data_IF_203617260505
#
_entry.id   IF_203617260505
#
_cell.length_a   1.000
_cell.length_b   1.000
_cell.length_c   1.000
_cell.angle_alpha   90.00
_cell.angle_beta   90.00
_cell.angle_gamma   90.00
#
_symmetry.space_group_name_H-M   'P 1'
#
loop_
_entity.id
_entity.type
_entity.pdbx_description
1 polymer ?
#
# COMPACT_ATOMS: atom_id res chain seq x y z
N UNK A 1 49.63 -0.92 -68.56
CA UNK A 1 48.55 0.72 -69.02
C UNK A 1 47.64 0.97 -68.34
N UNK A 2 47.40 2.35 -68.01
CA UNK A 2 46.54 2.84 -67.77
C UNK A 2 45.56 2.66 -66.63
N UNK A 3 44.39 3.19 -65.82
CA UNK A 3 44.85 4.55 -65.19
C UNK A 3 44.34 4.92 -64.00
N UNK A 4 44.55 5.83 -62.90
CA UNK A 4 43.41 5.85 -61.92
C UNK A 4 42.65 6.91 -62.20
N UNK A 5 41.52 6.62 -61.52
CA UNK A 5 40.41 8.27 -60.98
C UNK A 5 39.97 7.83 -59.69
N UNK A 6 40.38 8.86 -58.72
CA UNK A 6 39.55 9.43 -57.48
C UNK A 6 38.66 9.61 -58.07
N UNK A 7 37.35 9.66 -56.92
CA UNK A 7 36.41 10.50 -56.26
C UNK A 7 35.83 9.71 -55.15
N UNK A 8 34.90 9.94 -54.17
CA UNK A 8 34.96 11.54 -53.03
C UNK A 8 34.47 10.84 -51.91
N UNK A 9 34.96 11.50 -50.81
CA UNK A 9 34.29 11.64 -49.24
C UNK A 9 32.57 11.75 -49.48
N UNK A 10 32.03 10.91 -48.39
CA UNK A 10 30.82 11.22 -47.67
C UNK A 10 31.22 10.91 -46.30
N UNK A 11 31.13 12.39 -45.07
CA UNK A 11 30.73 11.51 -43.51
C UNK A 11 29.83 11.68 -43.04
N UNK A 12 29.38 10.05 -42.77
CA UNK A 12 27.91 10.23 -42.50
C UNK A 12 28.13 9.50 -40.45
N UNK A 13 28.34 10.44 -39.86
CA UNK A 13 27.59 10.81 -38.38
C UNK A 13 27.23 9.64 -37.58
N UNK A 14 27.88 9.60 -36.23
CA UNK A 14 27.87 9.39 -35.02
C UNK A 14 26.24 9.24 -35.11
N UNK A 15 25.69 8.31 -34.48
CA UNK A 15 23.96 8.15 -33.80
C UNK A 15 23.48 7.53 -34.23
N UNK A 16 23.09 6.45 -33.45
CA UNK A 16 21.94 5.66 -32.57
C UNK A 16 22.27 5.10 -31.43
N UNK A 17 22.62 5.62 -30.23
CA UNK A 17 23.13 4.77 -28.88
C UNK A 17 21.79 5.48 -28.23
N UNK A 18 20.61 6.09 -28.14
CA UNK A 18 20.04 7.11 -27.57
C UNK A 18 18.62 6.84 -26.84
N UNK A 19 17.79 5.61 -27.27
CA UNK A 19 16.77 5.20 -27.63
C UNK A 19 16.31 4.29 -26.54
N UNK A 20 16.98 3.76 -25.86
CA UNK A 20 16.59 2.45 -25.21
C UNK A 20 16.41 3.48 -23.52
N UNK A 21 17.36 4.16 -23.05
CA UNK A 21 17.18 4.97 -21.80
C UNK A 21 16.00 5.78 -21.56
N UNK A 22 15.55 6.04 -23.06
CA UNK A 22 14.39 7.44 -22.44
C UNK A 22 13.38 6.93 -22.66
N UNK A 23 12.61 5.32 -23.16
CA UNK A 23 12.10 4.14 -23.16
C UNK A 23 11.88 3.56 -21.65
N UNK A 24 13.22 3.47 -21.02
CA UNK A 24 12.81 2.61 -19.86
C UNK A 24 12.27 3.78 -19.24
N UNK A 25 12.76 5.05 -18.84
CA UNK A 25 12.66 5.99 -17.74
C UNK A 25 11.07 6.75 -18.22
N UNK A 26 10.64 6.42 -19.24
CA UNK A 26 9.34 6.85 -19.31
C UNK A 26 8.31 5.48 -19.14
N UNK A 27 8.88 4.61 -19.34
CA UNK A 27 7.84 3.55 -18.70
C UNK A 27 7.94 3.17 -17.24
N UNK A 28 8.69 3.84 -16.65
CA UNK A 28 9.17 4.03 -15.32
C UNK A 28 8.34 5.00 -14.50
N UNK A 29 8.26 6.02 -15.27
CA UNK A 29 7.30 7.48 -14.89
C UNK A 29 5.85 6.65 -14.74
N UNK A 30 5.60 6.21 -15.90
CA UNK A 30 4.50 5.72 -16.02
C UNK A 30 3.76 5.12 -15.17
N UNK A 31 4.23 4.03 -14.80
CA UNK A 31 4.35 3.12 -13.22
C UNK A 31 3.95 3.14 -12.43
N UNK A 32 4.80 4.61 -11.86
CA UNK A 32 4.96 5.30 -10.53
C UNK A 32 3.51 5.60 -10.52
N UNK A 33 3.64 6.94 -11.93
CA UNK A 33 1.99 7.33 -11.36
C UNK A 33 0.69 6.45 -11.52
N UNK A 34 0.80 5.20 -12.41
CA UNK A 34 -0.04 4.28 -11.97
C UNK A 34 -0.07 3.73 -10.63
N UNK A 35 0.95 3.80 -10.09
CA UNK A 35 0.80 3.27 -8.56
C UNK A 35 0.34 4.09 -7.25
N UNK A 36 0.14 5.37 -7.96
CA UNK A 36 -0.25 6.85 -7.07
C UNK A 36 -1.97 5.92 -6.12
N UNK A 37 -1.58 5.84 -5.19
CA UNK A 37 -3.06 5.80 -4.49
C UNK A 37 -3.44 7.10 -3.29
N UNK A 38 -4.40 7.69 -3.83
CA UNK A 38 -4.90 9.01 -3.33
C UNK A 38 -5.74 8.97 -2.10
N UNK A 39 -4.94 9.02 -1.01
CA UNK A 39 -5.62 9.04 -0.04
C UNK A 39 -6.44 10.43 0.56
N UNK A 40 -7.53 10.22 0.82
CA UNK A 40 -8.41 11.23 1.39
C UNK A 40 -7.71 12.08 2.03
N UNK A 41 -8.14 13.53 2.09
CA UNK A 41 -7.22 14.81 3.07
C UNK A 41 -7.71 14.67 4.84
N UNK A 42 -8.78 14.17 4.79
CA UNK A 42 -9.17 13.93 6.35
C UNK A 42 -8.36 12.48 6.93
N UNK A 43 -7.92 11.69 6.18
CA UNK A 43 -7.00 10.45 6.35
C UNK A 43 -5.55 10.90 6.57
N UNK A 44 -5.17 11.48 5.79
CA UNK A 44 -4.15 12.76 5.88
C UNK A 44 -4.33 13.17 7.29
N UNK A 45 -4.46 14.12 7.64
CA UNK A 45 -4.71 14.55 8.97
C UNK A 45 -4.72 13.58 10.06
N UNK A 46 -5.72 12.33 10.20
CA UNK A 46 -5.39 10.95 10.76
C UNK A 46 -3.98 10.50 10.65
N UNK A 47 -3.44 10.03 10.10
CA UNK A 47 -1.98 10.08 10.08
C UNK A 47 -0.79 10.95 10.28
N UNK A 48 -1.13 11.84 10.50
CA UNK A 48 -0.25 13.45 10.67
C UNK A 48 -0.41 13.10 12.17
N UNK A 49 -1.83 12.85 12.84
CA UNK A 49 -1.89 12.89 14.28
C UNK A 49 -1.21 11.60 14.77
N UNK A 50 -1.60 10.25 14.34
CA UNK A 50 -0.92 9.29 14.44
C UNK A 50 0.49 9.01 15.20
N UNK A 51 0.87 9.81 13.86
CA UNK A 51 2.25 10.26 13.48
C UNK A 51 2.98 11.47 15.20
N UNK A 52 2.40 12.47 15.09
CA UNK A 52 2.43 12.95 16.21
C UNK A 52 2.35 12.53 17.55
N UNK A 53 1.47 11.15 17.77
CA UNK A 53 1.01 11.08 19.07
C UNK A 53 2.02 10.09 18.98
N UNK A 54 2.55 9.33 18.53
CA UNK A 54 3.59 8.44 18.33
C UNK A 54 5.07 8.65 18.63
N UNK A 55 5.70 9.82 17.82
CA UNK A 55 6.79 10.59 17.85
C UNK A 55 6.64 11.11 18.82
N UNK A 56 6.08 12.32 19.25
CA UNK A 56 5.99 13.30 20.25
C UNK A 56 5.34 13.72 21.59
N UNK A 57 4.47 12.27 21.63
CA UNK A 57 3.71 11.75 22.84
C UNK A 57 4.21 10.78 23.29
N UNK A 58 5.35 10.25 22.45
CA UNK A 58 5.63 8.85 23.39
C UNK A 58 4.17 7.50 23.45
N UNK A 59 3.25 7.82 22.87
CA UNK A 59 2.32 7.07 22.63
C UNK A 59 1.91 6.07 21.94
N UNK A 60 1.41 4.87 22.33
CA UNK A 60 1.09 3.95 21.47
C UNK A 60 -0.71 3.31 21.63
N UNK A 61 -1.10 2.97 20.30
CA UNK A 61 -2.64 2.85 20.01
C UNK A 61 -2.57 1.43 21.37
N UNK A 62 -3.56 1.67 22.40
CA UNK A 62 -4.10 0.29 22.66
C UNK A 62 -4.33 -0.68 22.12
N UNK A 63 -4.26 -1.93 22.51
CA UNK A 63 -4.41 -3.37 21.90
C UNK A 63 -4.78 -4.34 22.61
N UNK A 64 -5.76 -5.03 22.17
CA UNK A 64 -6.46 -5.28 21.46
C UNK A 64 -7.22 -4.14 21.46
N UNK A 65 -7.10 -3.51 19.50
CA UNK A 65 -8.04 -2.54 19.17
C UNK A 65 -9.29 -3.08 18.55
N UNK A 66 -10.42 -2.17 19.00
CA UNK A 66 -11.64 -2.62 18.82
C UNK A 66 -12.51 -1.38 17.15
N UNK A 67 -12.89 -1.45 16.49
CA UNK A 67 -12.76 -2.68 15.32
C UNK A 67 -11.24 -3.30 15.13
N UNK A 68 -10.83 -4.12 15.22
CA UNK A 68 -9.76 -5.11 14.15
C UNK A 68 -9.45 -4.68 13.06
N UNK A 69 -8.44 -4.62 12.18
CA UNK A 69 -7.84 -4.56 10.59
C UNK A 69 -8.72 -5.81 10.14
N UNK A 70 -8.84 -6.88 10.62
CA UNK A 70 -10.15 -8.36 10.74
C UNK A 70 -11.65 -7.75 10.04
N UNK A 71 -12.11 -7.34 11.16
CA UNK A 71 -13.26 -6.06 11.01
C UNK A 71 -13.63 -5.64 10.32
N UNK A 72 -12.77 -4.94 9.73
CA UNK A 72 -12.69 -3.39 9.13
C UNK A 72 -12.74 -3.78 7.71
N UNK A 73 -11.95 -5.28 7.09
CA UNK A 73 -12.12 -5.61 6.32
C UNK A 73 -13.15 -6.61 5.62
N UNK A 74 -13.48 -7.35 6.54
CA UNK A 74 -15.04 -8.08 6.33
C UNK A 74 -15.99 -7.04 6.41
N UNK A 75 -16.11 -6.00 7.09
CA UNK A 75 -17.36 -5.09 7.30
C UNK A 75 -17.37 -4.23 5.81
N UNK A 76 -15.95 -4.12 5.09
CA UNK A 76 -16.42 -3.54 3.79
C UNK A 76 -16.53 -4.39 2.53
N UNK A 77 -16.24 -6.20 2.61
CA UNK A 77 -16.33 -6.87 2.20
C UNK A 77 -17.95 -7.51 1.87
N UNK A 78 -18.62 -7.14 3.19
CA UNK A 78 -19.76 -7.46 3.45
C UNK A 78 -20.60 -6.20 2.41
N UNK A 79 -20.33 -5.37 2.61
CA UNK A 79 -20.91 -4.13 2.48
C UNK A 79 -20.55 -4.13 0.71
N UNK A 80 -20.15 -4.27 0.13
CA UNK A 80 -19.36 -4.45 -1.32
C UNK A 80 -20.31 -6.01 -1.63
N UNK A 81 -20.42 -6.78 -1.10
CA UNK A 81 -21.29 -8.04 -2.01
C UNK A 81 -22.60 -8.10 -1.77
N UNK A 82 -22.98 -7.33 -0.66
CA UNK A 82 -24.48 -7.03 -0.67
C UNK A 82 -25.14 -5.60 -1.33
N UNK A 83 -24.09 -4.97 -2.09
CA UNK A 83 -24.15 -4.10 -2.91
C UNK A 83 -24.62 -4.37 -4.43
N UNK A 84 -25.81 -5.06 -5.36
CA UNK A 84 -25.83 -5.60 -6.20
C UNK A 84 -25.41 -4.99 -7.33
N UNK A 85 -25.24 -3.32 -7.18
CA UNK A 85 -24.18 -2.83 -8.20
C UNK A 85 -23.13 -2.27 -8.13
N UNK A 86 -22.53 -3.17 -7.50
CA UNK A 86 -20.87 -3.23 -7.34
C UNK A 86 -20.37 -3.25 -8.61
N UNK A 87 -19.02 -2.68 -9.29
CA UNK A 87 -18.81 -3.30 -10.69
C UNK A 87 -17.55 -4.00 -10.46
N UNK A 88 -17.18 -4.28 -9.05
CA UNK A 88 -16.10 -5.25 -9.01
C UNK A 88 -16.85 -6.33 -9.56
N UNK A 89 -16.26 -7.68 -9.50
CA UNK A 89 -15.95 -8.93 -9.41
C UNK A 89 -16.34 -9.52 -8.10
N UNK A 90 -17.02 -10.29 -7.56
CA UNK A 90 -16.92 -10.82 -6.18
C UNK A 90 -15.73 -11.07 -5.61
N UNK A 91 -15.11 -12.18 -6.17
CA UNK A 91 -13.89 -13.18 -6.10
C UNK A 91 -13.07 -12.49 -6.10
N UNK A 92 -12.50 -11.53 -7.54
CA UNK A 92 -11.65 -10.11 -7.58
C UNK A 92 -11.33 -9.86 -5.71
N UNK A 93 -12.46 -9.43 -5.65
CA UNK A 93 -12.46 -8.20 -4.04
C UNK A 93 -12.51 -9.31 -3.26
N UNK A 94 -13.12 -10.57 -2.86
CA UNK A 94 -12.80 -11.75 -1.74
C UNK A 94 -10.49 -11.99 -1.72
N UNK A 95 -10.30 -12.21 -2.69
CA UNK A 95 -9.11 -12.06 -3.02
C UNK A 95 -8.51 -10.77 -2.54
N UNK A 96 -8.80 -9.86 -2.69
CA UNK A 96 -7.17 -8.54 -2.71
C UNK A 96 -7.88 -8.41 -1.30
N UNK A 97 -9.11 -8.68 -0.39
CA UNK A 97 -8.94 -8.70 0.73
C UNK A 97 -8.30 -9.18 1.42
N UNK A 98 -8.46 -10.86 0.94
CA UNK A 98 -7.19 -11.81 1.68
C UNK A 98 -6.20 -11.31 1.44
N UNK A 99 -5.39 -11.11 0.15
CA UNK A 99 -4.07 -10.68 0.26
C UNK A 99 -3.79 -9.53 0.79
N UNK A 100 -4.77 -8.27 1.04
CA UNK A 100 -4.74 -6.96 2.00
C UNK A 100 -4.08 -7.78 3.37
N UNK A 101 -5.03 -8.74 3.62
CA UNK A 101 -5.21 -8.53 5.40
C UNK A 101 -3.18 -9.96 5.41
N UNK A 102 -3.08 -10.57 4.60
CA UNK A 102 -2.33 -11.65 4.64
C UNK A 102 -0.94 -10.50 4.48
N UNK A 103 -1.02 -9.62 3.75
CA UNK A 103 0.16 -8.42 3.41
C UNK A 103 0.37 -8.09 4.76
N UNK A 104 -0.71 -7.22 5.37
CA UNK A 104 -0.83 -6.57 6.72
C UNK A 104 0.08 -7.80 7.51
N UNK A 105 -0.35 -8.71 7.77
CA UNK A 105 0.03 -9.71 9.15
C UNK A 105 1.92 -9.92 8.75
N UNK A 106 2.17 -9.42 7.37
CA UNK A 106 3.42 -10.21 6.65
C UNK A 106 4.68 -8.80 7.33
N UNK A 107 3.90 -7.64 7.00
CA UNK A 107 4.93 -6.83 6.70
C UNK A 107 4.73 -5.50 8.42
N UNK A 108 3.29 -5.81 8.95
CA UNK A 108 3.12 -4.82 10.02
C UNK A 108 5.01 -4.99 11.19
N UNK A 109 5.42 -5.87 11.59
CA UNK A 109 6.55 -6.09 11.76
C UNK A 109 7.54 -5.22 11.72
N UNK A 110 7.63 -5.00 10.24
CA UNK A 110 9.02 -4.26 9.49
C UNK A 110 8.42 -3.32 9.24
N UNK A 111 7.21 -2.65 8.81
CA UNK A 111 7.16 -1.73 7.67
C UNK A 111 6.23 -0.67 8.38
N UNK A 112 5.36 -1.33 8.70
CA UNK A 112 3.96 -0.04 9.87
C UNK A 112 4.46 0.08 10.90
N UNK A 113 4.61 -0.26 11.88
CA UNK A 113 5.51 -0.05 13.07
C UNK A 113 6.50 1.51 13.15
N UNK A 114 6.44 2.52 13.75
CA UNK A 114 7.57 3.16 13.91
C UNK A 114 8.28 2.41 14.92
N UNK A 115 9.72 3.04 15.17
CA UNK A 115 10.52 2.65 15.96
C UNK A 115 10.32 3.16 17.34
N UNK A 116 10.84 2.37 18.09
CA UNK A 116 10.80 2.56 19.79
C UNK A 116 9.49 2.36 20.11
N UNK A 117 8.39 2.87 20.48
CA UNK A 117 7.65 2.44 21.91
C UNK A 117 6.45 1.73 21.17
N UNK A 118 5.90 1.53 19.87
CA UNK A 118 5.64 0.34 19.00
C UNK A 118 5.91 -1.05 19.00
N UNK A 119 6.96 -1.23 18.76
CA UNK A 119 8.52 -2.34 18.46
C UNK A 119 8.17 -2.83 19.40
N UNK A 120 8.53 -2.45 20.87
CA UNK A 120 8.59 -2.61 22.17
C UNK A 120 6.85 -3.43 22.32
N UNK A 121 5.78 -2.13 22.06
CA UNK A 121 4.76 -2.91 22.40
C UNK A 121 4.36 -4.34 21.60
N UNK A 122 4.84 -4.88 20.46
CA UNK A 122 4.71 -5.64 19.13
C UNK A 122 5.45 -6.55 19.84
N UNK A 123 6.22 -6.25 20.50
CA UNK A 123 7.02 -7.77 21.15
C UNK A 123 6.29 -8.25 22.56
N UNK A 124 5.92 -7.48 23.08
CA UNK A 124 5.22 -7.68 24.40
C UNK A 124 4.07 -8.79 24.00
N UNK A 125 3.53 -7.96 22.88
CA UNK A 125 2.04 -8.53 22.51
C UNK A 125 2.23 -10.16 21.74
N UNK A 126 3.46 -10.00 21.45
CA UNK A 126 3.94 -11.45 20.39
C UNK A 126 4.54 -12.51 21.30
N UNK A 127 5.13 -11.85 23.13
CA UNK A 127 5.49 -12.48 23.88
C UNK A 127 4.04 -13.77 24.75
N UNK A 128 3.08 -12.65 24.85
CA UNK A 128 2.23 -12.86 25.07
C UNK A 128 0.95 -13.93 24.40
N UNK A 129 1.18 -13.83 22.94
CA UNK A 129 0.73 -14.78 22.22
C UNK A 129 1.46 -15.90 21.84
N UNK A 130 2.55 -15.68 22.32
CA UNK A 130 3.76 -17.01 22.26
C UNK A 130 3.35 -18.45 22.65
N UNK A 131 1.78 -18.20 23.62
CA UNK A 131 1.27 -19.73 23.77
C UNK A 131 -0.31 -20.31 22.77
N UNK A 132 -0.50 -19.35 21.95
CA UNK A 132 -1.99 -19.36 20.80
C UNK A 132 -0.64 -18.89 19.60
N UNK A 133 -0.68 -20.19 19.11
CA UNK A 133 0.48 -20.54 17.55
C UNK A 133 -0.55 -19.75 16.30
N UNK A 134 -1.40 -19.24 16.67
CA UNK A 134 -2.01 -18.60 15.28
C UNK A 134 -2.58 -16.79 15.58
N UNK A 135 -2.46 -16.16 16.69
CA UNK A 135 -3.06 -14.70 16.83
C UNK A 135 -2.12 -13.73 15.72
N UNK A 136 -3.08 -13.45 14.42
CA UNK A 136 -2.56 -12.82 13.46
C UNK A 136 -2.50 -11.82 13.89
N UNK A 137 -1.72 -10.66 13.36
CA UNK A 137 -1.95 -9.20 13.72
C UNK A 137 -3.14 -8.18 13.06
N UNK A 138 -3.72 -8.83 12.34
CA UNK A 138 -4.73 -8.16 11.63
C UNK A 138 -5.89 -8.59 12.78
N UNK A 139 -6.07 -9.36 14.04
CA UNK A 139 -6.57 -9.47 14.69
C UNK A 139 -6.65 -8.69 16.11
N UNK A 140 -5.19 -7.99 15.97
CA UNK A 140 -5.23 -7.83 17.23
C UNK A 140 -5.35 -5.76 16.63
N UNK A 141 -4.08 -5.33 15.52
CA UNK A 141 -4.43 -3.84 15.22
C UNK A 141 -5.46 -3.57 14.44
N UNK A 142 -5.44 -2.22 14.41
CA UNK A 142 -6.75 -1.75 13.88
C UNK A 142 -6.59 -0.26 12.52
N UNK A 143 -7.38 0.42 12.72
CA UNK A 143 -7.55 1.01 11.47
C UNK A 143 -5.94 2.31 11.25
N UNK A 144 -5.47 3.17 12.42
CA UNK A 144 -4.99 3.48 12.07
C UNK A 144 -3.15 2.56 11.65
N UNK A 145 -2.77 1.34 12.39
CA UNK A 145 -1.67 0.75 11.31
C UNK A 145 -2.17 0.23 10.24
N UNK A 146 -3.39 0.24 9.51
CA UNK A 146 -4.53 -0.16 8.41
C UNK A 146 -3.69 1.41 7.27
N UNK A 147 -3.92 2.28 8.01
CA UNK A 147 -3.81 3.45 6.77
C UNK A 147 -2.70 3.83 6.46
N UNK A 148 -1.78 3.06 7.62
CA UNK A 148 -0.41 3.09 7.14
C UNK A 148 0.08 2.19 6.12
N UNK A 149 -0.28 1.01 6.08
CA UNK A 149 -0.33 0.25 5.04
C UNK A 149 -0.68 0.21 3.80
N UNK A 150 -1.90 1.41 3.47
CA UNK A 150 -2.32 2.50 2.20
C UNK A 150 -1.29 3.61 1.66
N UNK A 151 -0.47 4.40 2.84
CA UNK A 151 0.49 4.69 2.00
C UNK A 151 1.95 4.52 1.78
N UNK A 152 2.13 3.18 2.29
CA UNK A 152 3.15 1.84 2.03
C UNK A 152 3.16 1.44 1.00
N UNK A 153 1.86 0.74 0.50
CA UNK A 153 1.55 -0.24 -0.88
C UNK A 153 2.01 0.69 -2.20
N UNK A 154 1.74 1.78 -2.32
CA UNK A 154 2.50 2.26 -3.62
C UNK A 154 4.42 1.67 -3.73
N UNK A 155 4.83 1.86 -2.68
CA UNK A 155 6.28 1.57 -2.59
C UNK A 155 6.37 0.09 -3.10
N UNK A 156 5.19 -0.68 -2.67
CA UNK A 156 5.48 -2.41 -2.40
C UNK A 156 5.15 -2.85 -3.97
N UNK A 157 4.12 -1.81 -4.85
CA UNK A 157 4.06 -2.64 -5.89
C UNK A 157 5.10 -1.92 -6.63
N UNK A 158 5.70 -0.90 -6.50
CA UNK A 158 6.60 -0.68 -7.72
C UNK A 158 7.59 -2.00 -7.51
N UNK A 159 7.65 -2.58 -6.26
CA UNK A 159 9.00 -3.90 -6.15
C UNK A 159 8.41 -4.76 -6.73
N UNK A 160 7.25 -4.89 -7.06
CA UNK A 160 6.69 -6.44 -7.81
C UNK A 160 6.24 -5.99 -9.23
N UNK A 161 6.83 -7.55 -9.73
CA UNK A 161 6.20 -7.72 -11.43
C UNK A 161 4.51 -7.21 -11.42
N UNK A 162 3.77 -6.54 -11.36
CA UNK A 162 1.79 -6.42 -11.49
C UNK A 162 1.95 -5.73 -12.35
N UNK A 163 0.95 -6.18 -13.05
CA UNK A 163 0.58 -5.67 -14.38
C UNK A 163 -0.21 -4.64 -14.28
N UNK A 164 -0.57 -3.75 -15.46
CA UNK A 164 -0.98 -2.72 -15.25
C UNK A 164 -2.98 -2.48 -15.20
N UNK A 165 -3.49 -3.49 -15.43
CA UNK A 165 -4.44 -3.50 -15.37
C UNK A 165 -5.19 -3.94 -13.53
N UNK A 166 -4.43 -5.16 -13.16
CA UNK A 166 -3.91 -5.51 -12.00
C UNK A 166 -4.19 -3.76 -11.14
N UNK A 167 -3.26 -3.58 -11.28
CA UNK A 167 -2.59 -2.09 -11.00
C UNK A 167 -3.90 -1.46 -10.57
N UNK A 168 -4.52 -0.81 -11.75
CA UNK A 168 -5.83 -0.73 -11.66
C UNK A 168 -7.02 -1.04 -10.94
N UNK A 169 -7.19 -1.98 -10.90
CA UNK A 169 -8.34 -2.81 -10.16
C UNK A 169 -7.91 -2.70 -8.52
N UNK A 170 -7.22 -3.33 -8.36
CA UNK A 170 -6.59 -2.80 -7.13
C UNK A 170 -6.65 -1.40 -6.09
N UNK A 171 -6.10 -0.77 -7.23
CA UNK A 171 -6.15 0.85 -6.67
C UNK A 171 -7.80 1.23 -6.46
N UNK A 172 -8.71 0.69 -7.55
CA UNK A 172 -9.82 1.28 -7.67
C UNK A 172 -10.42 0.60 -5.86
N UNK A 173 -10.22 -0.56 -5.96
CA UNK A 173 -10.48 -1.11 -4.39
C UNK A 173 -9.85 -0.34 -3.35
N UNK A 174 -8.65 0.17 -3.39
CA UNK A 174 -8.11 0.69 -2.40
C UNK A 174 -9.00 1.90 -1.68
N UNK A 175 -9.20 2.59 -3.42
CA UNK A 175 -9.70 3.92 -3.35
C UNK A 175 -11.08 4.34 -2.53
N UNK A 176 -12.02 2.55 -3.23
CA UNK A 176 -13.05 2.82 -2.65
C UNK A 176 -13.13 2.75 -0.69
N UNK A 177 -11.68 1.08 -0.52
CA UNK A 177 -12.41 0.92 1.11
C UNK A 177 -11.62 2.09 1.78
N UNK A 178 -11.04 3.34 0.88
CA UNK A 178 -10.65 4.72 1.95
C UNK A 178 -11.44 5.27 2.68
N UNK A 179 -12.39 5.41 1.02
CA UNK A 179 -13.67 6.28 1.50
C UNK A 179 -14.73 5.65 2.42
N UNK A 180 -14.86 4.13 2.23
CA UNK A 180 -15.48 3.36 3.18
C UNK A 180 -15.41 3.43 4.85
N UNK A 181 -13.65 3.42 5.14
CA UNK A 181 -12.82 3.97 6.23
C UNK A 181 -13.41 5.69 6.59
N UNK A 182 -13.15 6.38 5.70
CA UNK A 182 -13.31 7.70 6.43
C UNK A 182 -14.82 7.91 6.64
N UNK A 183 -16.49 6.98 5.93
CA UNK A 183 -17.35 7.77 6.23
C UNK A 183 -17.56 6.82 7.52
N UNK A 184 -16.90 5.67 7.92
CA UNK A 184 -16.89 5.61 9.20
C UNK A 184 -15.69 5.75 10.34
N UNK A 185 -15.38 6.96 9.96
CA UNK A 185 -14.37 7.04 10.75
C UNK A 185 -14.04 7.57 12.40
N UNK A 186 -15.56 7.84 13.00
CA UNK A 186 -15.76 7.45 14.45
C UNK A 186 -15.72 6.68 14.59
N UNK A 187 -16.33 5.34 14.15
CA UNK A 187 -16.32 3.69 15.06
C UNK A 187 -15.00 3.26 14.56
N UNK A 188 -14.11 3.87 13.70
CA UNK A 188 -12.72 2.98 13.04
C UNK A 188 -11.95 3.32 14.42
N UNK A 189 -11.53 5.06 14.12
CA UNK A 189 -10.87 5.48 15.41
C UNK A 189 -10.79 6.21 16.83
N UNK A 190 -11.07 4.65 16.93
CA UNK A 190 -11.73 5.69 18.71
C UNK A 190 -9.73 6.38 19.50
N UNK A 191 -10.26 7.02 20.26
CA UNK A 191 -9.61 7.88 21.20
C UNK A 191 -8.26 7.32 22.35
N UNK A 192 -8.46 5.62 22.30
CA UNK A 192 -7.54 5.02 22.92
C UNK A 192 -6.05 4.79 23.06
N UNK A 193 -5.21 5.88 22.89
CA UNK A 193 -3.62 6.23 23.14
C UNK A 193 -3.21 5.86 24.78
N UNK A 194 -2.06 5.50 25.35
CA UNK A 194 -1.79 4.92 26.17
C UNK A 194 -0.26 5.48 26.32
#
# INVERSE_FOLDING_TARGET
MSRNKKKEGTPVLLGDYGTDRRKSKVDDAKKQDLIKIVVPDSLKQRLASDHDHVHLQEKVVSLPKKPTVYEILESYKTYKLSNTHSPADPEVLIEVIHGMRLYFDKTLSNQLLYNGNEKKQYTKQMRNIGGQQDTLASNVYGAEHLLRLFVNLPTLLAETYTDNETIEILKSLVSDLLLHIEANGDKYFGTEYE
#
